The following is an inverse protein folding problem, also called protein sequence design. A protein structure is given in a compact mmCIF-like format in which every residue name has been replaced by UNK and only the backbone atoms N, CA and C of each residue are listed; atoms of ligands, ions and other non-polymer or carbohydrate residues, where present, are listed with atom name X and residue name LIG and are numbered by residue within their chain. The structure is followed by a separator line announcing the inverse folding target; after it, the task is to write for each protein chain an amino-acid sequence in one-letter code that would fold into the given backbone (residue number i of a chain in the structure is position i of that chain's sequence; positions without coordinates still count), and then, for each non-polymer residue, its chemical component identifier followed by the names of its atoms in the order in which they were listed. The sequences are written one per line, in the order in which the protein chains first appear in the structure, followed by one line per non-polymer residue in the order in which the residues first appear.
data_IF_266841175248
#
_entry.id   IF_266841175248
#
_cell.length_a   1.000
_cell.length_b   1.000
_cell.length_c   1.000
_cell.angle_alpha   90.00
_cell.angle_beta   90.00
_cell.angle_gamma   90.00
#
_symmetry.space_group_name_H-M   'P 1'
#
loop_
_entity.id
_entity.type
_entity.pdbx_description
1 polymer ?
#
# COMPACT_ATOMS: atom_id res chain seq x y z
N UNK A 1 -27.50 -15.12 17.89
CA UNK A 1 -26.54 -15.31 17.00
C UNK A 1 -25.57 -15.00 17.19
N UNK A 2 -24.45 -15.75 17.19
CA UNK A 2 -22.87 -15.95 17.08
C UNK A 2 -22.65 -15.63 15.80
N UNK A 3 -21.88 -14.62 15.25
CA UNK A 3 -21.24 -14.93 13.48
C UNK A 3 -20.04 -15.38 14.31
N UNK A 4 -19.39 -16.75 14.44
CA UNK A 4 -18.37 -17.26 14.25
C UNK A 4 -17.24 -16.73 13.31
N UNK A 5 -16.23 -15.86 12.89
CA UNK A 5 -15.67 -15.20 11.50
C UNK A 5 -14.51 -16.40 11.41
N UNK A 6 -14.59 -17.53 10.77
CA UNK A 6 -13.46 -18.32 10.47
C UNK A 6 -13.47 -18.15 8.99
N UNK A 7 -12.74 -17.25 8.44
CA UNK A 7 -13.22 -16.77 6.76
C UNK A 7 -12.83 -17.69 5.93
N UNK A 8 -12.94 -18.71 6.25
CA UNK A 8 -13.33 -19.97 5.44
C UNK A 8 -14.98 -20.21 5.19
N UNK A 9 -15.25 -19.64 3.85
CA UNK A 9 -16.77 -19.80 2.94
C UNK A 9 -16.88 -21.25 3.06
N UNK A 10 -16.63 -22.19 3.88
CA UNK A 10 -17.20 -23.97 3.57
C UNK A 10 -18.76 -23.87 4.07
N UNK A 11 -19.14 -24.63 3.10
CA UNK A 11 -20.74 -25.02 3.39
C UNK A 11 -20.45 -25.14 4.51
N UNK A 12 -21.77 -25.65 5.24
CA UNK A 12 -21.66 -26.43 6.69
C UNK A 12 -22.58 -27.97 6.39
N UNK A 13 -22.28 -28.52 5.04
CA UNK A 13 -22.16 -30.17 4.86
C UNK A 13 -20.78 -30.60 4.87
N UNK A 14 -20.91 -31.67 5.48
CA UNK A 14 -19.63 -32.50 5.42
C UNK A 14 -19.43 -32.71 3.82
N UNK A 15 -18.38 -33.72 4.15
CA UNK A 15 -17.84 -34.16 2.80
C UNK A 15 -18.91 -34.88 1.56
N UNK A 16 -18.61 -34.33 0.32
CA UNK A 16 -19.89 -34.54 -0.41
C UNK A 16 -19.11 -35.86 -1.06
N UNK A 17 -20.33 -36.94 -0.48
CA UNK A 17 -19.53 -38.45 -1.01
C UNK A 17 -20.10 -38.22 -2.49
N UNK A 18 -19.32 -39.09 -3.46
CA UNK A 18 -19.21 -39.25 -4.67
C UNK A 18 -20.84 -40.06 -5.11
N UNK A 19 -21.05 -41.26 -4.19
CA UNK A 19 -22.64 -41.01 -4.26
C UNK A 19 -23.37 -40.01 -3.69
N UNK A 20 -24.77 -39.40 -4.44
CA UNK A 20 -25.66 -38.69 -4.04
C UNK A 20 -26.65 -39.39 -3.32
N UNK A 21 -26.40 -39.18 -2.07
CA UNK A 21 -27.68 -39.55 -0.96
C UNK A 21 -28.48 -38.12 -1.13
N UNK A 22 -28.60 -37.49 -0.86
CA UNK A 22 -29.54 -35.96 -1.09
C UNK A 22 -30.31 -35.95 -2.14
N UNK A 23 -31.53 -36.24 -2.15
CA UNK A 23 -32.61 -36.36 -3.21
C UNK A 23 -32.99 -34.87 -3.88
N UNK A 24 -33.22 -35.17 -4.78
CA UNK A 24 -33.36 -33.55 -5.44
C UNK A 24 -34.50 -32.72 -5.00
N UNK A 25 -34.49 -31.57 -5.12
CA UNK A 25 -35.66 -30.40 -4.38
C UNK A 25 -36.98 -31.00 -5.24
N UNK A 26 -38.35 -31.03 -4.98
CA UNK A 26 -39.41 -31.08 -5.39
C UNK A 26 -39.84 -30.19 -6.17
N UNK A 27 -39.56 -30.12 -7.53
CA UNK A 27 -40.43 -28.72 -7.96
C UNK A 27 -41.89 -28.76 -7.16
N UNK A 28 -41.90 -27.14 -6.53
CA UNK A 28 -43.20 -26.72 -6.42
C UNK A 28 -42.81 -27.18 -4.46
N UNK A 29 -42.11 -27.56 -3.90
CA UNK A 29 -42.23 -27.96 -2.66
C UNK A 29 -41.95 -25.49 -2.10
N UNK A 30 -42.08 -26.12 -0.80
CA UNK A 30 -42.19 -24.88 -0.30
C UNK A 30 -40.24 -24.84 0.07
N UNK A 31 -39.77 -25.50 -0.13
CA UNK A 31 -38.31 -25.13 -0.35
C UNK A 31 -37.67 -24.92 -1.54
N UNK A 32 -37.94 -25.18 -2.36
CA UNK A 32 -37.75 -24.89 -3.85
C UNK A 32 -38.29 -23.50 -4.01
N UNK A 33 -39.30 -23.46 -3.68
CA UNK A 33 -39.67 -21.82 -4.14
C UNK A 33 -39.42 -20.83 -3.44
N UNK A 34 -39.03 -21.13 -2.43
CA UNK A 34 -38.30 -20.13 -1.00
C UNK A 34 -36.63 -20.20 -1.88
N UNK A 35 -36.41 -21.16 -2.18
CA UNK A 35 -34.93 -21.36 -3.23
C UNK A 35 -35.35 -20.04 -4.41
N UNK A 36 -36.05 -20.60 -5.37
CA UNK A 36 -36.21 -19.74 -6.51
C UNK A 36 -36.47 -17.91 -5.93
N UNK A 37 -37.11 -17.64 -4.61
CA UNK A 37 -37.33 -16.35 -4.43
C UNK A 37 -36.19 -15.97 -3.84
N UNK A 38 -35.11 -16.46 -3.24
CA UNK A 38 -33.74 -16.20 -2.84
C UNK A 38 -32.64 -16.12 -4.25
N UNK A 39 -32.73 -16.93 -5.26
CA UNK A 39 -31.82 -16.71 -6.06
C UNK A 39 -32.63 -16.14 -7.42
N UNK A 40 -34.27 -15.62 -7.36
CA UNK A 40 -34.32 -14.71 -8.12
C UNK A 40 -34.85 -13.34 -7.80
N UNK A 41 -34.74 -13.32 -6.81
CA UNK A 41 -34.58 -11.85 -6.09
C UNK A 41 -33.55 -10.83 -6.94
N UNK A 42 -34.45 -9.63 -7.25
CA UNK A 42 -33.83 -9.17 -8.37
C UNK A 42 -32.75 -7.81 -7.45
N UNK A 43 -32.89 -7.82 -6.74
CA UNK A 43 -31.83 -6.86 -5.85
C UNK A 43 -30.54 -7.87 -5.24
N UNK A 44 -30.82 -9.36 -5.14
CA UNK A 44 -29.71 -10.21 -5.05
C UNK A 44 -29.21 -9.69 -6.34
N UNK A 45 -29.91 -10.22 -7.44
CA UNK A 45 -28.92 -10.49 -8.69
C UNK A 45 -28.41 -9.15 -9.15
N UNK A 46 -29.15 -7.86 -9.30
CA UNK A 46 -28.12 -6.66 -9.14
C UNK A 46 -26.88 -6.14 -8.34
N UNK A 47 -26.84 -7.19 -7.21
CA UNK A 47 -25.93 -7.08 -5.82
C UNK A 47 -24.79 -7.87 -6.21
N UNK A 48 -25.09 -8.84 -7.34
CA UNK A 48 -23.92 -10.20 -7.16
C UNK A 48 -22.48 -9.73 -8.01
N UNK A 49 -22.39 -8.80 -8.41
CA UNK A 49 -21.75 -8.13 -9.51
C UNK A 49 -20.68 -7.60 -8.47
N UNK A 50 -21.49 -6.99 -7.53
CA UNK A 50 -20.65 -6.05 -6.27
C UNK A 50 -19.86 -7.12 -5.19
N UNK A 51 -20.65 -8.12 -4.63
CA UNK A 51 -19.99 -8.98 -4.28
C UNK A 51 -19.43 -10.37 -4.87
N UNK A 52 -19.47 -10.03 -6.35
CA UNK A 52 -18.19 -11.09 -7.14
C UNK A 52 -16.41 -10.39 -6.89
N UNK A 53 -16.82 -8.80 -6.41
CA UNK A 53 -15.87 -7.68 -6.52
C UNK A 53 -15.34 -7.56 -4.86
N UNK A 54 -15.91 -8.01 -3.99
CA UNK A 54 -15.91 -8.15 -2.34
C UNK A 54 -14.83 -9.09 -2.40
N UNK A 55 -13.23 -9.23 -2.90
CA UNK A 55 -12.00 -9.69 -2.76
C UNK A 55 -11.66 -9.07 -1.43
N UNK A 56 -10.92 -9.21 -0.22
CA UNK A 56 -10.04 -8.30 0.52
C UNK A 56 -8.64 -8.12 -0.21
N UNK A 57 -8.31 -6.58 0.01
CA UNK A 57 -6.99 -6.06 -0.56
C UNK A 57 -5.98 -5.86 0.53
N UNK A 58 -6.49 -6.58 0.93
CA UNK A 58 -5.66 -6.34 2.33
C UNK A 58 -4.12 -6.91 2.22
N UNK A 59 -3.69 -8.36 0.82
CA UNK A 59 -2.22 -8.26 1.14
C UNK A 59 -1.87 -7.33 -0.06
N UNK A 60 -2.90 -6.59 -0.92
CA UNK A 60 -2.62 -5.59 -1.82
C UNK A 60 -2.06 -4.44 -1.27
N UNK A 61 -2.45 -3.91 0.20
CA UNK A 61 -2.32 -3.13 0.84
C UNK A 61 -1.30 -2.95 1.86
N UNK A 62 -1.08 -4.15 2.12
CA UNK A 62 0.20 -4.36 2.80
C UNK A 62 1.62 -4.85 1.67
N UNK A 63 1.60 -5.04 0.52
CA UNK A 63 2.52 -4.99 -0.22
C UNK A 63 3.03 -3.32 -0.88
N UNK A 64 1.58 -2.63 -1.20
CA UNK A 64 2.15 -1.38 -1.11
C UNK A 64 2.82 -0.33 -0.08
N UNK A 65 2.02 -0.80 0.98
CA UNK A 65 2.80 -0.59 2.70
C UNK A 65 4.75 -0.94 2.69
N UNK A 66 4.44 -2.13 2.18
CA UNK A 66 6.41 -2.81 1.88
C UNK A 66 6.71 -1.73 0.76
N UNK A 67 6.09 -1.19 -0.42
CA UNK A 67 6.99 -0.44 -1.23
C UNK A 67 7.11 0.46 -0.45
N UNK A 68 6.22 1.38 -0.05
CA UNK A 68 6.78 2.65 1.16
C UNK A 68 7.84 3.08 2.00
N UNK A 69 8.21 1.42 2.50
CA UNK A 69 9.31 0.59 3.12
C UNK A 69 10.81 1.29 2.30
N UNK A 70 10.98 0.55 0.93
CA UNK A 70 12.06 0.89 0.20
C UNK A 70 11.55 1.90 -0.50
N UNK A 71 10.95 2.57 -0.95
CA UNK A 71 10.73 4.05 -1.74
C UNK A 71 9.29 4.78 -1.08
N UNK A 72 10.41 5.28 -0.17
CA UNK A 72 9.34 6.39 0.81
C UNK A 72 8.99 7.77 -0.29
N UNK A 73 7.66 7.86 -0.27
CA UNK A 73 7.44 9.72 -0.68
C UNK A 73 7.76 10.93 -0.28
N UNK A 74 8.62 10.63 0.92
CA UNK A 74 9.30 11.62 1.56
C UNK A 74 10.61 12.12 0.43
N UNK A 75 11.14 10.95 -0.15
CA UNK A 75 12.33 11.24 -1.03
C UNK A 75 12.14 11.32 -2.32
N UNK A 76 12.66 12.26 -2.71
CA UNK A 76 12.71 12.31 -4.55
C UNK A 76 13.61 11.16 -4.94
N UNK A 77 13.47 10.23 -5.73
CA UNK A 77 14.35 8.99 -6.88
C UNK A 77 14.72 9.63 -8.19
N UNK A 78 15.47 9.23 -8.55
CA UNK A 78 15.50 9.16 -10.23
C UNK A 78 14.36 7.76 -10.80
N UNK A 79 14.06 7.68 -11.95
CA UNK A 79 13.41 6.47 -12.28
C UNK A 79 14.02 5.08 -11.92
N UNK A 80 15.55 5.19 -12.19
CA UNK A 80 16.30 4.09 -11.85
C UNK A 80 16.16 3.79 -11.02
N UNK A 81 16.98 4.41 -9.76
CA UNK A 81 16.61 3.71 -8.25
C UNK A 81 15.72 3.50 -8.12
N UNK A 82 14.37 4.28 -8.77
CA UNK A 82 12.49 4.12 -7.98
C UNK A 82 12.21 2.76 -8.47
N UNK A 83 12.82 2.19 -9.79
CA UNK A 83 12.50 0.81 -10.41
C UNK A 83 13.18 0.14 -9.47
N UNK A 84 14.41 0.04 -9.22
CA UNK A 84 15.17 -1.08 -8.31
C UNK A 84 14.69 -1.15 -6.97
N UNK A 85 14.12 -0.24 -6.40
CA UNK A 85 13.37 -0.12 -4.73
C UNK A 85 12.78 -1.01 -5.05
N UNK A 86 11.40 -0.81 -5.69
CA UNK A 86 10.42 -1.32 -6.44
C UNK A 86 10.61 -2.55 -6.41
N UNK A 87 11.33 -3.10 -7.29
CA UNK A 87 12.31 -4.39 -7.57
C UNK A 87 12.48 -5.25 -6.24
N UNK A 88 13.32 -4.70 -5.22
CA UNK A 88 13.52 -5.14 -3.91
C UNK A 88 12.06 -5.31 -3.49
N UNK A 89 11.40 -4.49 -3.12
CA UNK A 89 10.43 -4.48 -2.56
C UNK A 89 9.54 -5.87 -2.87
N UNK A 90 9.63 -6.31 -4.07
CA UNK A 90 8.76 -7.11 -4.75
C UNK A 90 9.66 -8.42 -4.20
N UNK A 91 10.70 -8.85 -4.46
CA UNK A 91 11.34 -10.18 -3.68
C UNK A 91 10.96 -10.12 -2.66
N UNK A 92 11.38 -9.02 -1.83
CA UNK A 92 10.91 -9.21 -0.60
C UNK A 92 9.53 -10.00 0.20
N UNK A 93 8.77 -9.09 -0.94
CA UNK A 93 6.90 -9.38 -0.48
C UNK A 93 7.32 -11.09 -1.03
N UNK A 94 7.85 -11.26 -1.69
CA UNK A 94 7.26 -12.63 -2.62
C UNK A 94 8.22 -13.68 -1.61
N UNK A 95 9.48 -13.38 -1.23
CA UNK A 95 10.24 -13.82 -0.08
C UNK A 95 9.09 -14.06 1.16
N UNK A 96 8.12 -13.55 1.42
CA UNK A 96 7.39 -13.45 2.49
C UNK A 96 5.97 -13.66 2.33
N UNK A 97 5.28 -13.62 1.10
CA UNK A 97 3.90 -13.67 0.81
C UNK A 97 3.15 -15.16 1.64
N UNK A 98 3.93 -16.19 1.55
CA UNK A 98 3.53 -17.47 2.16
C UNK A 98 3.87 -17.72 3.28
N UNK A 99 3.96 -16.60 4.79
CA UNK A 99 4.53 -17.03 5.79
C UNK A 99 3.33 -17.98 6.77
N UNK A 100 3.43 -19.09 7.50
CA UNK A 100 2.38 -19.99 8.02
C UNK A 100 2.21 -18.53 9.33
N UNK A 101 0.88 -18.92 9.95
CA UNK A 101 0.53 -18.67 11.45
C UNK A 101 1.72 -19.02 12.15
N UNK A 102 1.63 -18.16 12.97
CA UNK A 102 2.48 -18.39 14.27
C UNK A 102 2.34 -18.98 15.12
N UNK A 103 2.12 -20.07 15.63
CA UNK A 103 1.70 -21.19 16.46
C UNK A 103 2.83 -21.36 17.83
N UNK A 104 1.81 -21.97 18.86
CA UNK A 104 2.30 -21.60 20.15
C UNK A 104 2.74 -23.13 20.42
N UNK A 105 3.29 -23.47 21.35
CA UNK A 105 3.77 -25.05 22.01
C UNK A 105 2.84 -26.08 22.04
N UNK A 106 1.32 -25.48 22.45
CA UNK A 106 0.18 -26.08 22.54
C UNK A 106 -0.04 -26.14 20.79
N UNK A 107 -0.20 -26.02 20.23
CA UNK A 107 -0.37 -26.03 18.61
C UNK A 107 -1.79 -25.50 18.25
N UNK A 108 -1.55 -24.13 19.02
CA UNK A 108 -2.94 -23.25 19.31
C UNK A 108 -2.55 -22.01 18.49
N UNK A 109 -2.94 -21.42 17.31
CA UNK A 109 -2.76 -20.15 16.72
C UNK A 109 -2.37 -19.00 18.16
N UNK A 110 -1.09 -18.03 17.47
CA UNK A 110 -1.06 -17.20 18.26
C UNK A 110 -1.48 -15.92 17.60
N UNK A 111 -2.38 -15.28 18.75
CA UNK A 111 -3.40 -14.18 18.12
C UNK A 111 -2.42 -12.79 18.85
N UNK A 112 -2.80 -11.63 17.78
CA UNK A 112 -2.56 -10.32 18.85
C UNK A 112 -4.17 -9.19 18.09
N UNK A 113 -4.19 -8.45 19.77
CA UNK A 113 -5.78 -7.60 19.92
C UNK A 113 -4.77 -6.66 19.41
N UNK A 114 -6.21 -6.04 18.77
CA UNK A 114 -6.22 -4.39 18.29
C UNK A 114 -7.86 -3.79 18.81
N UNK A 115 -7.17 -2.39 18.69
CA UNK A 115 -8.63 -1.76 19.48
C UNK A 115 -9.07 -0.96 17.82
N UNK A 116 -10.27 -0.99 17.36
CA UNK A 116 -10.81 -0.62 16.25
C UNK A 116 -11.58 0.48 16.88
N UNK A 117 -11.15 2.16 16.02
CA UNK A 117 -11.73 2.96 16.77
C UNK A 117 -12.94 3.48 15.69
N UNK A 118 -12.93 2.99 14.72
CA UNK A 118 -14.02 3.37 13.87
C UNK A 118 -15.14 2.15 14.28
N UNK A 119 -15.03 0.59 14.79
CA UNK A 119 -16.14 0.46 15.25
C UNK A 119 -16.22 0.04 17.08
N UNK A 120 -15.62 1.26 17.98
CA UNK A 120 -15.37 1.28 19.10
C UNK A 120 -15.34 -0.36 19.92
N UNK A 121 -14.28 -1.43 19.12
CA UNK A 121 -14.11 -2.47 19.60
C UNK A 121 -13.12 -2.83 19.61
N UNK A 122 -13.04 -4.12 20.57
CA UNK A 122 -11.69 -4.70 20.45
C UNK A 122 -11.93 -6.08 19.65
N UNK A 123 -11.07 -6.45 18.38
CA UNK A 123 -10.85 -7.72 17.16
C UNK A 123 -9.62 -7.92 17.43
N UNK A 124 -9.43 -9.08 17.35
CA UNK A 124 -8.05 -10.06 17.01
C UNK A 124 -7.54 -10.55 15.51
N UNK A 125 -6.73 -10.47 15.26
CA UNK A 125 -5.64 -10.95 14.21
C UNK A 125 -5.30 -11.94 14.49
N UNK A 126 -4.85 -12.95 13.55
CA UNK A 126 -3.66 -13.73 13.74
C UNK A 126 -2.21 -13.94 13.20
N UNK A 127 -1.02 -13.71 14.21
CA UNK A 127 -0.08 -12.50 14.11
C UNK A 127 1.17 -14.19 13.13
N UNK A 128 1.31 -13.90 11.79
CA UNK A 128 2.32 -14.50 10.66
C UNK A 128 3.65 -14.91 11.63
N UNK A 129 4.61 -15.54 11.09
CA UNK A 129 5.68 -15.90 11.78
C UNK A 129 6.53 -14.62 11.47
N UNK A 130 7.56 -14.77 12.36
CA UNK A 130 8.38 -13.29 11.64
C UNK A 130 9.11 -13.59 10.60
N UNK A 131 9.82 -12.57 9.78
CA UNK A 131 10.45 -12.64 8.97
C UNK A 131 11.57 -12.80 9.14
N UNK A 132 11.89 -13.73 7.86
CA UNK A 132 13.29 -14.01 7.52
C UNK A 132 13.58 -13.50 6.49
N UNK A 133 14.98 -12.92 6.63
CA UNK A 133 16.00 -12.11 4.89
C UNK A 133 16.62 -13.44 4.48
N UNK A 134 16.82 -14.34 4.24
CA UNK A 134 17.80 -14.85 3.81
C UNK A 134 18.06 -14.72 2.35
N UNK A 135 17.16 -14.14 1.58
CA UNK A 135 17.13 -13.82 0.34
C UNK A 135 18.35 -12.26 0.11
N UNK A 136 18.79 -11.73 1.35
CA UNK A 136 19.58 -10.47 1.06
C UNK A 136 20.73 -10.63 1.19
N UNK A 137 21.49 -11.90 1.86
CA UNK A 137 22.30 -12.27 1.64
C UNK A 137 23.25 -12.26 -0.07
N UNK A 138 22.04 -13.39 -0.50
CA UNK A 138 22.23 -13.84 -2.08
C UNK A 138 22.05 -12.51 -2.59
N UNK A 139 21.63 -11.88 -2.64
CA UNK A 139 21.21 -10.41 -3.71
C UNK A 139 22.41 -9.54 -3.41
N UNK A 140 23.66 -9.25 -1.79
CA UNK A 140 24.80 -9.12 -2.13
C UNK A 140 25.78 -9.74 -2.74
N UNK A 141 25.94 -11.36 -2.24
CA UNK A 141 26.51 -11.95 -3.17
C UNK A 141 26.91 -11.73 -4.59
N UNK A 142 25.89 -11.97 -5.40
CA UNK A 142 25.33 -11.86 -6.80
C UNK A 142 25.46 -10.66 -7.18
N UNK A 143 25.50 -9.26 -6.64
CA UNK A 143 25.59 -7.97 -6.71
C UNK A 143 27.16 -7.82 -6.80
N UNK A 144 28.13 -8.64 -5.94
CA UNK A 144 29.40 -8.57 -6.05
C UNK A 144 30.05 -9.23 -7.23
N UNK A 145 29.64 -10.84 -7.42
CA UNK A 145 30.27 -11.18 -8.25
C UNK A 145 29.91 -10.93 -9.46
N UNK A 146 28.82 -10.75 -9.97
CA UNK A 146 28.33 -9.53 -11.20
C UNK A 146 29.49 -8.30 -11.13
N UNK A 147 30.19 -7.10 -10.07
CA UNK A 147 30.56 -6.59 -9.92
C UNK A 147 32.09 -6.73 -10.23
N UNK A 148 32.69 -7.89 -9.53
CA UNK A 148 34.07 -8.62 -10.39
C UNK A 148 34.02 -9.07 -11.59
N UNK A 149 33.09 -9.35 -12.30
CA UNK A 149 32.74 -10.18 -13.72
C UNK A 149 32.98 -8.53 -14.49
N UNK A 150 32.07 -7.18 -14.00
CA UNK A 150 31.91 -6.61 -14.72
C UNK A 150 33.41 -5.64 -15.23
N UNK A 151 33.78 -5.97 -16.71
CA UNK A 151 35.17 -5.09 -16.95
C UNK A 151 34.55 -3.53 -17.12
N UNK A 152 33.78 -2.73 -16.70
CA UNK A 152 33.31 -1.63 -16.82
C UNK A 152 33.59 -0.71 -15.50
N UNK A 153 34.31 0.11 -15.17
CA UNK A 153 34.38 0.73 -13.77
C UNK A 153 33.10 1.01 -12.90
N UNK A 154 32.85 1.85 -11.87
CA UNK A 154 32.09 2.08 -11.14
C UNK A 154 31.44 3.34 -11.62
N UNK A 155 31.81 4.18 -12.06
CA UNK A 155 31.73 5.71 -12.02
C UNK A 155 31.68 5.82 -13.52
N UNK A 156 30.25 5.76 -14.25
CA UNK A 156 30.09 6.18 -15.73
C UNK A 156 28.78 6.87 -15.94
N UNK A 157 28.94 7.87 -16.72
CA UNK A 157 27.27 8.40 -16.98
C UNK A 157 26.36 6.74 -17.62
N UNK A 158 25.73 6.22 -17.11
CA UNK A 158 25.04 5.52 -17.46
C UNK A 158 23.89 6.17 -18.34
N UNK A 159 24.02 5.41 -19.75
CA UNK A 159 23.29 5.66 -21.15
C UNK A 159 21.68 5.23 -21.14
N UNK A 160 21.22 6.15 -20.77
CA UNK A 160 19.27 6.42 -20.16
C UNK A 160 18.68 4.67 -20.78
N UNK A 161 17.67 3.82 -20.23
CA UNK A 161 17.13 2.74 -21.15
C UNK A 161 16.10 3.07 -22.54
N UNK A 162 16.79 2.38 -23.36
CA UNK A 162 15.86 2.83 -24.68
C UNK A 162 14.13 3.49 -24.31
N UNK A 163 13.43 3.11 -22.95
CA UNK A 163 12.56 3.33 -22.91
C UNK A 163 12.18 4.49 -21.58
N UNK A 164 13.49 4.67 -21.10
CA UNK A 164 13.36 5.83 -20.19
C UNK A 164 12.67 7.26 -20.54
N UNK A 165 11.48 7.57 -20.23
CA UNK A 165 11.11 9.13 -20.06
C UNK A 165 11.78 10.01 -19.90
N UNK A 166 12.64 10.29 -19.34
CA UNK A 166 13.98 11.46 -19.76
C UNK A 166 14.29 11.46 -20.83
N UNK A 167 14.56 10.13 -21.65
CA UNK A 167 14.95 10.30 -23.32
C UNK A 167 13.59 11.09 -24.04
N UNK A 168 12.42 11.39 -24.01
CA UNK A 168 11.05 12.17 -24.63
C UNK A 168 11.23 14.14 -24.40
N UNK A 169 11.88 13.86 -23.19
CA UNK A 169 11.75 15.54 -22.69
C UNK A 169 13.27 15.89 -21.75
N UNK A 170 14.12 16.52 -21.92
CA UNK A 170 15.09 16.57 -20.59
C UNK A 170 14.31 17.21 -19.32
N UNK A 171 13.09 17.85 -19.28
CA UNK A 171 12.21 18.29 -18.25
C UNK A 171 10.77 18.03 -18.12
N UNK A 172 10.59 17.46 -16.91
CA UNK A 172 8.84 16.91 -16.44
C UNK A 172 7.84 18.02 -17.09
N UNK A 173 8.52 19.16 -17.55
CA UNK A 173 7.36 20.55 -17.69
C UNK A 173 6.95 20.17 -19.08
N UNK A 174 5.55 20.38 -19.89
CA UNK A 174 5.51 20.46 -21.33
C UNK A 174 6.36 21.68 -21.83
N UNK A 175 6.40 22.59 -21.27
CA UNK A 175 7.28 23.90 -21.78
C UNK A 175 8.54 23.77 -21.12
N UNK A 176 9.75 24.45 -22.06
CA UNK A 176 11.01 24.30 -21.28
C UNK A 176 11.24 25.64 -20.43
N UNK A 177 11.96 25.62 -19.49
CA UNK A 177 11.77 26.63 -18.25
C UNK A 177 12.59 28.13 -19.11
N UNK A 178 12.03 29.37 -18.71
CA UNK A 178 12.82 30.62 -19.46
C UNK A 178 14.01 30.48 -18.16
N UNK A 179 14.82 31.09 -18.85
CA UNK A 179 16.41 31.06 -18.31
C UNK A 179 16.62 31.54 -16.69
N UNK A 180 17.50 30.90 -16.25
CA UNK A 180 17.77 31.03 -14.52
C UNK A 180 17.52 32.59 -14.20
N UNK A 181 18.10 33.66 -15.31
CA UNK A 181 18.13 34.93 -15.19
C UNK A 181 17.17 35.79 -15.23
N UNK A 182 15.95 34.94 -15.93
CA UNK A 182 14.76 35.61 -16.25
C UNK A 182 13.75 35.58 -14.88
N UNK A 183 13.85 34.37 -14.20
CA UNK A 183 13.30 33.20 -13.75
C UNK A 183 13.44 33.97 -11.91
N UNK A 184 14.71 34.82 -11.72
CA UNK A 184 15.11 35.33 -10.77
C UNK A 184 14.58 36.71 -10.93
N UNK A 185 14.92 37.64 -12.09
CA UNK A 185 14.55 38.79 -11.81
C UNK A 185 12.72 38.95 -11.68
N UNK A 186 11.91 37.65 -12.39
CA UNK A 186 10.65 37.79 -11.96
C UNK A 186 9.97 37.18 -10.82
N UNK A 187 11.16 36.62 -9.89
CA UNK A 187 11.23 36.30 -8.38
C UNK A 187 10.62 37.48 -7.32
N UNK A 188 9.49 38.11 -7.37
CA UNK A 188 9.37 39.04 -6.11
C UNK A 188 8.75 38.28 -4.95
N UNK A 189 9.67 38.57 -3.75
CA UNK A 189 9.35 38.41 -2.66
C UNK A 189 8.42 38.68 -1.54
N UNK A 190 7.69 38.13 -0.75
CA UNK A 190 6.60 38.15 0.01
C UNK A 190 6.54 38.98 1.05
N UNK A 191 8.16 39.19 1.35
CA UNK A 191 8.83 39.81 2.71
C UNK A 191 9.40 41.24 2.06
N UNK A 192 8.99 41.64 0.63
CA UNK A 192 10.10 42.64 0.10
C UNK A 192 8.76 43.91 -0.11
N UNK A 193 7.48 44.04 0.43
CA UNK A 193 6.53 44.68 -0.23
C UNK A 193 6.69 45.85 1.28
N UNK A 194 7.72 47.07 0.92
CA UNK A 194 7.38 47.76 1.62
C UNK A 194 6.19 48.34 1.66
N UNK A 195 5.11 48.30 2.86
CA UNK A 195 3.66 48.74 3.30
C UNK A 195 3.88 50.16 3.56
N UNK A 196 3.31 50.57 2.54
CA UNK A 196 3.34 52.16 2.53
C UNK A 196 2.56 52.87 3.76
N UNK A 197 1.79 52.28 4.39
CA UNK A 197 0.79 52.09 5.80
C UNK A 197 1.10 52.02 6.69
N UNK A 198 2.59 51.46 6.73
CA UNK A 198 3.17 50.86 8.28
C UNK A 198 3.34 51.90 8.90
N UNK A 199 2.70 53.10 9.13
CA UNK A 199 2.89 53.93 10.64
C UNK A 199 2.20 53.72 11.93
N UNK A 200 2.65 52.83 12.71
CA UNK A 200 2.60 53.06 14.17
C UNK A 200 3.87 53.44 14.95
N UNK A 201 4.12 54.49 15.16
CA UNK A 201 5.48 55.45 16.23
C UNK A 201 4.92 54.85 17.38
N UNK A 202 5.45 53.97 18.01
CA UNK A 202 5.30 53.65 19.50
C UNK A 202 6.17 54.91 20.17
N UNK A 203 5.78 56.05 20.69
CA UNK A 203 7.02 56.80 21.45
C UNK A 203 6.61 56.46 23.04
N UNK A 204 7.63 56.01 23.43
CA UNK A 204 8.40 55.69 24.82
C UNK A 204 8.35 56.85 26.05
N UNK A 205 7.06 57.56 26.38
CA UNK A 205 7.88 58.42 26.93
C UNK A 205 6.34 59.13 27.89
N UNK A 206 6.25 58.32 28.89
CA UNK A 206 5.62 58.97 30.06
C UNK A 206 5.57 57.76 31.26
N UNK A 207 6.20 58.16 32.53
CA UNK A 207 6.20 56.97 33.67
C UNK A 207 7.15 56.93 34.59
N UNK A 208 8.01 57.95 34.89
CA UNK A 208 9.15 58.09 35.74
C UNK A 208 8.12 58.00 37.17
N UNK A 209 7.54 57.28 37.52
CA UNK A 209 7.50 56.51 39.35
C UNK A 209 8.68 56.53 39.94
N UNK A 210 8.55 57.42 40.85
CA UNK A 210 9.99 57.60 41.58
C UNK A 210 9.93 56.36 42.56
N UNK A 211 10.59 56.22 42.85
CA UNK A 211 11.34 55.10 44.21
C UNK A 211 11.75 55.96 45.14
#
# INVERSE_FOLDING_TARGET
MSYTDDGTYSCKHGPLCAEREKGWLKAGSPAHDAAIGIVMDKRFIKKIPYYLNCRSTAELENFQNLILKYASKRHSFNPVSYRARNLLAALDNNAHCQRQMMVNKDGSTRYQRYYSKTGIQWSVYAKKEDKEYHHVPTIIKTIVENRLQDPVGMNRKVLLDVNDPRRVSAVLAPTLPPSTADLVAQKISRFNKEDPEKTLDYSWTDGLMSV
#
